data_IF_636368861642
#
_entry.id   IF_636368861642
#
_cell.length_a   1.000
_cell.length_b   1.000
_cell.length_c   1.000
_cell.angle_alpha   90.00
_cell.angle_beta   90.00
_cell.angle_gamma   90.00
#
_symmetry.space_group_name_H-M   'P 1'
#
loop_
_entity.id
_entity.type
_entity.pdbx_description
1 polymer ?
#
# COMPACT_ATOMS: atom_id res chain seq x y z
N UNK A 1 26.23 1.69 27.31
CA UNK A 1 26.07 2.55 26.18
C UNK A 1 24.34 3.25 26.52
N UNK A 2 24.77 4.36 26.90
CA UNK A 2 23.37 5.69 26.85
C UNK A 2 22.58 5.76 25.37
N UNK A 3 21.49 5.47 25.39
CA UNK A 3 20.68 5.21 24.40
C UNK A 3 20.50 6.79 24.16
N UNK A 4 20.68 7.44 22.81
CA UNK A 4 20.46 8.75 22.31
C UNK A 4 19.15 8.63 22.09
N UNK A 5 18.36 9.15 22.85
CA UNK A 5 17.24 9.57 22.44
C UNK A 5 17.46 10.92 21.22
N UNK A 6 17.53 10.90 20.13
CA UNK A 6 17.63 12.00 19.31
C UNK A 6 16.02 12.98 19.61
N UNK A 7 16.51 13.89 20.11
CA UNK A 7 15.30 14.69 20.25
C UNK A 7 14.89 15.38 19.22
N UNK A 8 13.87 15.59 18.82
CA UNK A 8 13.00 16.39 17.20
C UNK A 8 12.96 17.49 17.97
N UNK A 9 13.23 17.81 18.64
CA UNK A 9 12.51 19.54 19.43
C UNK A 9 12.96 20.20 18.25
N UNK A 10 13.00 20.56 17.06
CA UNK A 10 13.31 21.94 16.20
C UNK A 10 13.67 22.41 16.10
N UNK A 11 14.33 22.26 17.09
CA UNK A 11 16.05 23.47 17.32
C UNK A 11 16.93 23.07 16.46
N UNK A 12 17.36 24.82 15.33
CA UNK A 12 18.57 24.26 14.46
C UNK A 12 19.31 23.57 14.37
N UNK A 13 19.75 22.62 14.43
CA UNK A 13 20.94 21.51 14.50
C UNK A 13 22.40 21.85 13.29
N UNK A 14 22.85 22.15 13.72
CA UNK A 14 24.19 22.89 12.75
C UNK A 14 25.13 21.88 12.85
N UNK A 15 24.60 20.85 12.34
CA UNK A 15 25.99 19.72 12.68
C UNK A 15 26.26 19.85 10.79
N UNK A 16 27.65 19.05 10.58
CA UNK A 16 28.47 18.69 9.76
C UNK A 16 27.40 17.11 9.20
N UNK A 17 26.26 16.25 9.73
CA UNK A 17 25.81 15.52 9.26
C UNK A 17 24.61 15.97 8.88
N UNK A 18 23.79 17.09 9.31
CA UNK A 18 22.59 17.84 8.72
C UNK A 18 23.05 18.42 7.56
N UNK A 19 24.16 19.03 7.37
CA UNK A 19 24.83 19.44 6.47
C UNK A 19 25.08 18.53 4.86
N UNK A 20 25.91 17.60 5.26
CA UNK A 20 25.84 16.72 4.18
C UNK A 20 24.28 15.78 3.87
N UNK A 21 23.21 15.81 4.87
CA UNK A 21 21.57 15.32 4.23
C UNK A 21 21.40 16.38 3.74
N UNK A 22 21.54 17.47 3.79
CA UNK A 22 20.59 18.54 3.12
C UNK A 22 21.31 18.88 1.87
N UNK A 23 22.59 18.45 1.91
CA UNK A 23 23.62 18.58 0.79
C UNK A 23 23.26 17.59 -0.33
N UNK A 24 22.40 16.62 -0.22
CA UNK A 24 22.27 15.53 -0.84
C UNK A 24 21.44 15.98 -1.92
N UNK A 25 21.59 15.55 -3.33
CA UNK A 25 20.69 16.15 -4.19
C UNK A 25 19.84 14.79 -4.60
N UNK A 26 19.64 13.48 -4.28
CA UNK A 26 18.97 12.68 -4.17
C UNK A 26 17.99 12.95 -2.97
N UNK A 27 16.45 12.64 -3.73
CA UNK A 27 15.47 13.07 -2.61
C UNK A 27 15.45 11.74 -2.16
N UNK A 28 15.17 12.13 -0.83
CA UNK A 28 14.79 10.84 0.35
C UNK A 28 14.04 11.28 1.46
N UNK A 29 12.64 10.24 1.14
CA UNK A 29 11.52 10.54 1.57
C UNK A 29 11.70 9.85 3.34
N UNK A 30 11.24 10.48 4.40
CA UNK A 30 12.07 10.46 5.67
C UNK A 30 10.63 9.55 6.28
N UNK A 31 10.58 8.00 5.69
CA UNK A 31 9.78 7.21 6.36
C UNK A 31 10.11 6.78 7.74
N UNK A 32 11.64 6.73 7.36
CA UNK A 32 12.35 6.44 9.23
C UNK A 32 13.71 6.84 9.02
N UNK A 33 13.91 7.50 10.32
CA UNK A 33 15.84 7.72 10.59
C UNK A 33 16.81 6.99 10.16
N UNK A 34 16.37 5.81 10.34
CA UNK A 34 17.26 4.69 10.18
C UNK A 34 17.57 3.96 8.48
N UNK A 35 16.29 4.23 7.78
CA UNK A 35 16.18 4.82 5.90
C UNK A 35 16.88 5.67 5.72
N UNK A 36 16.72 6.34 5.96
CA UNK A 36 18.10 8.13 5.60
C UNK A 36 18.89 8.02 6.09
N UNK A 37 19.70 7.13 7.12
CA UNK A 37 21.04 7.14 6.96
C UNK A 37 21.73 6.02 6.64
N UNK A 38 20.71 4.77 6.26
CA UNK A 38 21.18 3.60 5.65
C UNK A 38 22.12 3.91 4.50
N UNK A 39 22.10 4.89 3.51
CA UNK A 39 22.57 4.90 2.09
C UNK A 39 21.63 4.91 1.19
N UNK A 40 20.85 4.44 1.33
CA UNK A 40 19.22 3.79 0.60
C UNK A 40 18.41 5.23 0.20
N UNK A 41 17.85 5.22 -0.89
CA UNK A 41 16.73 5.92 -1.42
C UNK A 41 15.44 5.17 -1.16
N UNK A 42 14.22 6.10 -1.30
CA UNK A 42 13.42 5.62 -1.28
C UNK A 42 13.08 4.39 -2.77
N UNK A 43 13.87 4.41 -3.70
CA UNK A 43 13.62 3.64 -5.07
C UNK A 43 13.67 2.25 -4.32
N UNK A 44 15.18 2.39 -3.67
CA UNK A 44 15.85 0.73 -3.03
C UNK A 44 14.63 0.34 -1.82
N UNK A 45 13.92 1.34 -1.62
CA UNK A 45 13.60 0.40 -0.63
C UNK A 45 11.92 -0.46 -1.22
N UNK A 46 11.36 0.34 -2.43
CA UNK A 46 10.63 -0.57 -3.19
C UNK A 46 11.00 -1.50 -3.93
N UNK A 47 12.58 -1.63 -3.63
CA UNK A 47 12.74 -2.77 -4.55
C UNK A 47 13.14 -4.10 -3.89
N UNK A 48 12.65 -5.32 -4.09
CA UNK A 48 12.59 -6.50 -2.81
C UNK A 48 14.53 -6.80 -2.84
N UNK A 49 15.34 -6.41 -3.68
CA UNK A 49 16.45 -6.59 -3.47
C UNK A 49 18.05 -6.03 -2.36
N UNK A 50 16.85 -5.10 -2.46
CA UNK A 50 18.04 -4.06 -1.54
C UNK A 50 17.30 -4.16 -0.22
N UNK A 51 16.35 -4.94 0.42
CA UNK A 51 15.50 -4.92 1.98
C UNK A 51 16.72 -5.76 2.80
N UNK A 52 17.61 -6.66 2.34
CA UNK A 52 18.48 -6.80 3.71
C UNK A 52 19.59 -6.16 3.48
N UNK A 53 19.42 -4.98 3.59
CA UNK A 53 20.48 -3.69 3.60
C UNK A 53 19.81 -3.00 4.44
N UNK A 54 18.42 -2.72 4.50
CA UNK A 54 17.67 -1.93 5.49
C UNK A 54 17.01 -2.60 6.50
N UNK A 55 17.10 -4.00 7.01
CA UNK A 55 16.99 -4.74 8.07
C UNK A 55 17.62 -4.55 9.41
N UNK A 56 17.33 -3.99 10.24
CA UNK A 56 18.26 -4.47 11.91
C UNK A 56 18.46 -6.07 11.72
N UNK A 57 20.09 -5.70 11.82
CA UNK A 57 20.99 -7.04 11.80
C UNK A 57 20.50 -7.90 12.89
N UNK A 58 19.74 -7.32 13.89
CA UNK A 58 19.20 -7.70 15.33
C UNK A 58 18.26 -9.02 15.24
N UNK A 59 17.24 -8.31 14.27
CA UNK A 59 16.09 -9.08 13.68
C UNK A 59 15.94 -9.60 12.56
N UNK A 60 16.23 -11.04 12.56
CA UNK A 60 16.72 -12.57 11.60
C UNK A 60 15.73 -12.35 10.62
N UNK A 61 15.49 -11.88 9.91
CA UNK A 61 13.87 -12.38 8.65
C UNK A 61 14.98 -12.40 7.48
N UNK A 62 14.40 -13.14 7.34
CA UNK A 62 15.04 -14.11 5.49
C UNK A 62 13.96 -12.89 4.63
N UNK A 63 14.57 -12.52 3.54
CA UNK A 63 14.05 -11.77 2.37
C UNK A 63 12.85 -12.23 2.00
N UNK A 64 12.97 -13.70 2.27
CA UNK A 64 11.75 -14.57 1.27
C UNK A 64 10.61 -14.07 1.74
N UNK A 65 10.48 -13.65 3.14
CA UNK A 65 9.47 -14.10 4.49
C UNK A 65 8.98 -12.44 4.66
N UNK A 66 9.40 -11.40 3.89
CA UNK A 66 9.17 -10.07 3.76
C UNK A 66 8.27 -9.55 3.02
N UNK A 67 7.31 -9.16 2.98
CA UNK A 67 6.20 -8.81 1.80
C UNK A 67 6.33 -7.89 1.52
N UNK A 68 7.32 -7.16 0.14
CA UNK A 68 7.46 -6.15 -0.64
C UNK A 68 6.22 -6.03 -1.49
N UNK A 69 5.54 -4.71 -1.45
CA UNK A 69 4.90 -4.00 -2.26
C UNK A 69 5.71 -3.68 -3.26
N UNK A 70 5.62 -4.20 -4.85
CA UNK A 70 6.04 -4.32 -5.90
C UNK A 70 5.14 -3.06 -6.30
N UNK A 71 5.07 -1.89 -6.45
CA UNK A 71 4.26 -1.29 -6.76
C UNK A 71 4.85 -0.90 -8.51
N UNK A 72 6.02 -1.09 -8.69
CA UNK A 72 6.43 -1.19 -10.32
C UNK A 72 6.73 -2.49 -10.34
N UNK A 73 6.21 -3.84 -11.24
CA UNK A 73 6.22 -4.59 -11.74
C UNK A 73 6.92 -4.14 -13.16
N UNK A 74 8.32 -5.08 -13.57
CA UNK A 74 8.40 -4.53 -14.76
C UNK A 74 8.72 -6.51 -15.51
N UNK A 75 8.52 -6.87 -16.55
CA UNK A 75 8.52 -7.40 -17.72
C UNK A 75 9.66 -7.69 -18.02
N UNK A 76 9.99 -9.08 -17.95
CA UNK A 76 11.87 -9.25 -18.79
C UNK A 76 12.48 -8.78 -19.10
N UNK A 77 11.63 -7.35 -20.28
CA UNK A 77 12.27 -6.95 -21.38
C UNK A 77 12.42 -5.19 -20.01
N UNK A 78 11.74 -5.23 -19.25
CA UNK A 78 12.16 -3.84 -18.49
C UNK A 78 11.02 -2.58 -18.80
N UNK A 79 10.03 -3.30 -19.22
CA UNK A 79 8.84 -2.85 -19.61
C UNK A 79 7.88 -2.67 -18.02
N UNK A 80 7.25 -1.56 -17.73
CA UNK A 80 6.34 -1.51 -16.99
C UNK A 80 5.28 -2.24 -17.00
N UNK A 81 4.71 -3.11 -16.07
CA UNK A 81 3.42 -3.88 -16.23
C UNK A 81 2.77 -3.07 -15.42
N UNK A 82 1.57 -2.74 -16.30
CA UNK A 82 0.24 -2.19 -15.65
C UNK A 82 -0.39 -3.05 -14.52
N UNK A 83 -0.34 -2.64 -13.39
CA UNK A 83 -1.48 -3.61 -12.91
C UNK A 83 -2.77 -3.43 -12.98
N UNK A 84 -3.23 -4.47 -13.29
CA UNK A 84 -4.87 -4.58 -13.50
C UNK A 84 -6.01 -4.08 -12.43
N UNK A 85 -6.74 -3.02 -12.81
CA UNK A 85 -7.43 -1.88 -12.30
C UNK A 85 -8.57 -2.35 -12.40
N UNK A 86 -9.20 -3.54 -12.03
CA UNK A 86 -10.51 -4.58 -12.32
C UNK A 86 -11.70 -3.99 -11.32
N UNK A 87 -10.75 -3.48 -9.93
CA UNK A 87 -11.81 -3.41 -8.34
C UNK A 87 -12.22 -1.87 -8.88
N UNK A 88 -11.38 -0.76 -9.26
CA UNK A 88 -11.67 0.26 -10.34
C UNK A 88 -12.91 0.13 -10.94
N UNK A 89 -12.46 -0.67 -12.18
CA UNK A 89 -13.52 -0.25 -13.39
C UNK A 89 -14.67 -1.28 -12.81
N UNK A 90 -14.50 -2.07 -12.34
CA UNK A 90 -15.83 -2.86 -11.80
C UNK A 90 -16.68 -1.97 -10.59
N UNK A 91 -16.00 -1.29 -9.94
CA UNK A 91 -16.42 -0.06 -8.95
C UNK A 91 -17.17 1.18 -9.86
N UNK A 92 -16.70 1.95 -10.84
CA UNK A 92 -17.02 2.63 -12.26
C UNK A 92 -18.54 2.21 -12.80
N UNK A 93 -18.21 0.38 -13.42
CA UNK A 93 -19.42 0.54 -14.58
C UNK A 93 -20.55 -0.64 -13.96
N UNK A 94 -20.02 -1.52 -12.67
CA UNK A 94 -21.10 -2.44 -12.47
C UNK A 94 -20.99 -3.34 -13.24
N UNK A 95 -20.06 -3.62 -14.45
CA UNK A 95 -20.57 -4.59 -15.42
C UNK A 95 -19.62 -5.80 -15.54
N UNK A 96 -20.04 -7.18 -15.38
CA UNK A 96 -19.84 -8.06 -15.37
C UNK A 96 -18.33 -8.88 -16.68
N UNK A 97 -19.37 -8.24 -18.11
CA UNK A 97 -19.12 -8.45 -19.05
C UNK A 97 -17.04 -7.60 -19.38
N UNK A 98 -17.27 -6.27 -18.85
CA UNK A 98 -16.32 -5.81 -18.96
C UNK A 98 -14.97 -6.24 -17.90
N UNK A 99 -14.96 -6.92 -17.26
CA UNK A 99 -14.30 -7.70 -16.16
C UNK A 99 -13.89 -9.30 -17.23
N UNK A 100 -14.66 -9.33 -17.67
CA UNK A 100 -14.00 -10.78 -18.48
C UNK A 100 -12.86 -10.18 -20.16
N UNK A 101 -13.96 -9.11 -20.52
CA UNK A 101 -13.44 -8.25 -21.86
C UNK A 101 -11.65 -8.01 -21.95
N UNK A 102 -12.25 -6.95 -20.84
CA UNK A 102 -10.87 -6.06 -20.64
C UNK A 102 -9.97 -5.99 -19.99
N UNK A 103 -10.23 -6.87 -18.71
CA UNK A 103 -9.22 -6.99 -17.39
C UNK A 103 -9.19 -8.92 -17.44
N UNK A 104 -9.70 -9.17 -18.53
CA UNK A 104 -9.57 -10.68 -18.80
C UNK A 104 -9.56 -12.16 -17.43
N UNK A 105 -10.63 -11.57 -16.54
CA UNK A 105 -10.95 -12.54 -15.96
C UNK A 105 -11.81 -13.53 -16.62
N UNK A 106 -11.66 -15.02 -16.09
CA UNK A 106 -12.48 -15.64 -16.00
C UNK A 106 -13.80 -15.83 -15.24
N UNK A 107 -15.38 -15.97 -15.70
CA UNK A 107 -16.42 -15.25 -15.00
C UNK A 107 -16.24 -15.96 -13.51
N UNK A 108 -15.95 -17.20 -13.14
CA UNK A 108 -16.35 -17.72 -12.40
C UNK A 108 -15.17 -17.55 -11.13
N UNK A 109 -13.76 -16.83 -11.81
CA UNK A 109 -12.86 -16.35 -10.59
C UNK A 109 -12.80 -14.79 -10.48
N UNK A 110 -13.47 -14.05 -11.54
CA UNK A 110 -13.95 -12.72 -11.11
C UNK A 110 -14.78 -12.35 -9.92
N UNK A 111 -15.60 -12.97 -10.01
CA UNK A 111 -16.87 -12.84 -8.59
C UNK A 111 -15.91 -13.21 -7.14
N UNK A 112 -15.30 -14.19 -7.38
CA UNK A 112 -13.84 -14.72 -6.22
C UNK A 112 -12.96 -13.24 -5.75
N UNK A 113 -12.65 -12.59 -6.86
CA UNK A 113 -11.76 -11.40 -6.55
C UNK A 113 -12.05 -10.80 -6.21
N UNK A 114 -13.13 -9.87 -7.12
CA UNK A 114 -14.34 -9.02 -6.27
C UNK A 114 -14.98 -9.07 -5.00
N UNK A 115 -15.15 -10.39 -4.25
CA UNK A 115 -15.75 -10.84 -3.33
C UNK A 115 -14.00 -10.69 -1.73
N UNK A 116 -13.10 -11.00 -2.58
CA UNK A 116 -11.73 -10.69 -1.56
C UNK A 116 -11.52 -9.78 -1.79
N UNK A 117 -11.80 -8.76 -2.56
CA UNK A 117 -11.33 -7.08 -2.56
C UNK A 117 -12.64 -6.33 -1.40
N UNK A 118 -14.11 -6.59 -1.80
CA UNK A 118 -15.47 -6.00 -0.95
C UNK A 118 -14.82 -6.34 0.47
N UNK A 119 -14.09 -7.70 0.76
CA UNK A 119 -13.77 -8.10 2.17
C UNK A 119 -12.74 -7.40 2.73
N UNK A 120 -11.73 -7.08 1.85
CA UNK A 120 -10.63 -5.79 2.20
C UNK A 120 -10.71 -4.45 2.65
N UNK A 121 -11.88 -3.65 1.91
CA UNK A 121 -12.84 -2.67 2.34
C UNK A 121 -13.37 -2.77 3.39
N UNK A 122 -13.92 -3.80 3.52
CA UNK A 122 -14.48 -3.98 4.82
C UNK A 122 -13.44 -4.01 5.94
N UNK A 123 -12.54 -4.91 5.95
CA UNK A 123 -11.73 -4.72 6.92
C UNK A 123 -10.72 -3.17 7.36
N UNK A 124 -10.15 -2.50 5.97
CA UNK A 124 -10.07 -1.43 6.49
C UNK A 124 -10.88 -0.44 6.76
N UNK A 125 -11.78 -0.35 6.65
CA UNK A 125 -13.48 0.31 6.52
C UNK A 125 -13.30 -0.01 8.54
N UNK A 126 -13.60 -1.00 9.04
CA UNK A 126 -13.48 -1.11 10.28
C UNK A 126 -12.26 -1.02 11.42
N UNK A 127 -11.28 -1.14 10.62
CA UNK A 127 -10.08 -0.97 11.53
C UNK A 127 -9.64 0.69 11.56
N UNK A 128 -10.05 1.62 10.48
CA UNK A 128 -10.05 2.93 10.69
C UNK A 128 -10.67 3.24 11.31
N UNK A 129 -12.29 2.61 11.44
CA UNK A 129 -13.25 3.23 12.23
C UNK A 129 -12.75 2.60 14.02
N UNK A 130 -12.21 1.63 14.05
CA UNK A 130 -11.59 1.86 15.54
C UNK A 130 -10.69 1.97 15.98
N UNK A 131 -10.02 2.78 14.93
CA UNK A 131 -8.48 3.07 15.01
C UNK A 131 -8.83 4.99 15.51
N UNK A 132 -9.66 5.38 15.03
CA UNK A 132 -9.92 6.92 15.01
C UNK A 132 -10.84 7.30 16.02
N UNK A 133 -10.69 8.68 16.77
CA UNK A 133 -11.19 8.54 17.61
C UNK A 133 -12.48 9.82 17.10
N UNK A 134 -12.31 10.13 16.13
CA UNK A 134 -13.07 11.17 15.26
C UNK A 134 -13.68 10.43 14.28
N UNK A 135 -14.91 10.11 14.81
CA UNK A 135 -15.66 8.98 13.98
C UNK A 135 -16.49 10.14 12.67
N UNK A 136 -16.85 11.71 12.74
CA UNK A 136 -16.68 12.53 11.45
C UNK A 136 -15.46 12.76 10.84
N UNK A 137 -14.38 12.18 10.73
CA UNK A 137 -13.08 11.83 10.31
C UNK A 137 -13.77 11.93 8.89
N UNK A 138 -12.97 12.84 7.66
CA UNK A 138 -13.33 12.52 6.85
C UNK A 138 -12.99 10.96 5.72
N UNK A 139 -11.72 10.91 6.02
CA UNK A 139 -11.22 9.08 5.72
C UNK A 139 -11.93 8.41 6.52
N UNK A 140 -12.40 8.59 7.41
CA UNK A 140 -13.25 7.13 8.24
C UNK A 140 -14.67 7.26 7.26
N UNK A 141 -15.28 8.13 7.04
CA UNK A 141 -16.67 8.30 6.48
C UNK A 141 -16.08 7.86 4.97
N UNK A 142 -15.28 8.45 4.24
CA UNK A 142 -15.25 7.83 2.37
C UNK A 142 -14.77 6.28 2.70
N UNK A 143 -14.09 6.05 3.76
CA UNK A 143 -13.94 4.35 3.65
C UNK A 143 -15.47 3.70 3.54
N UNK A 144 -16.16 3.89 4.74
CA UNK A 144 -17.89 3.67 5.17
C UNK A 144 -18.61 3.72 4.03
N UNK A 145 -18.54 4.83 3.31
CA UNK A 145 -19.53 5.15 2.22
C UNK A 145 -18.30 4.22 0.59
N UNK A 146 -17.36 3.70 0.94
CA UNK A 146 -16.87 2.86 -0.47
C UNK A 146 -17.30 1.53 -0.08
N UNK A 147 -17.25 1.44 1.39
CA UNK A 147 -17.28 -0.37 1.58
C UNK A 147 -19.24 -0.24 1.26
N UNK A 148 -19.67 0.25 1.48
CA UNK A 148 -21.46 0.17 1.38
C UNK A 148 -21.64 0.44 0.39
N UNK A 149 -21.18 1.39 -1.21
CA UNK A 149 -21.55 1.19 -2.16
C UNK A 149 -20.47 0.29 -3.23
N UNK A 150 -19.59 -0.06 -2.50
CA UNK A 150 -18.70 -1.58 -3.31
C UNK A 150 -19.90 -2.72 -3.15
N UNK A 151 -20.08 -2.73 -2.10
CA UNK A 151 -21.11 -4.42 -1.73
C UNK A 151 -22.20 -3.97 -2.31
N UNK A 152 -23.10 -2.77 -2.66
CA UNK A 152 -24.30 -2.75 -3.34
C UNK A 152 -24.45 -3.07 -4.51
N UNK A 153 -22.96 -2.70 -5.61
CA UNK A 153 -22.88 -2.94 -6.30
C UNK A 153 -22.42 -4.37 -6.70
N UNK A 154 -21.62 -5.28 -5.78
CA UNK A 154 -21.55 -6.44 -6.42
C UNK A 154 -22.97 -7.53 -5.73
N UNK A 155 -23.48 -7.16 -4.83
CA UNK A 155 -24.44 -7.66 -4.95
C UNK A 155 -25.73 -7.45 -6.24
N UNK A 156 -25.46 -6.25 -6.66
CA UNK A 156 -26.55 -5.91 -7.57
C UNK A 156 -26.14 -6.68 -8.72
N UNK A 157 -24.77 -6.58 -9.04
CA UNK A 157 -24.04 -7.30 -10.24
C UNK A 157 -24.49 -9.14 -9.69
N UNK A 158 -24.22 -9.86 -8.46
CA UNK A 158 -24.19 -11.58 -8.67
C UNK A 158 -25.32 -11.71 -7.42
N UNK A 159 -26.22 -11.44 -7.55
CA UNK A 159 -27.35 -11.70 -6.66
C UNK A 159 -27.46 -12.87 -6.43
N UNK A 160 -27.68 -13.30 -4.74
CA UNK A 160 -27.62 -14.70 -4.55
C UNK A 160 -28.84 -15.48 -4.71
N UNK A 161 -28.58 -15.98 -5.21
CA UNK A 161 -30.11 -16.99 -5.65
C UNK A 161 -30.56 -17.76 -4.35
N UNK A 162 -31.48 -17.41 -3.89
CA UNK A 162 -32.43 -18.12 -2.82
C UNK A 162 -32.41 -19.41 -3.61
N UNK A 163 -31.90 -20.24 -2.80
CA UNK A 163 -32.49 -22.07 -3.13
C UNK A 163 -33.26 -22.27 -1.96
#
# INVERSE_FOLDING_TARGET
MPSVYADFSGEECDSELVNHLMNCTKRRSAITPFACLSGNTDYDLFTAANVDSLLLQTVHVSQKHIPVLHLEKTDACGRKLLLNAYALDFFKHGSKDALEEDNRFYRGAAFRILQDFSLCIASISVSLKEMCEDEDDPVVLAFEQLNTLYREKLDTAYPRRRI
#
